data_IF_866134155904
#
_entry.id   IF_866134155904
#
_cell.length_a   1.000
_cell.length_b   1.000
_cell.length_c   1.000
_cell.angle_alpha   90.00
_cell.angle_beta   90.00
_cell.angle_gamma   90.00
#
_symmetry.space_group_name_H-M   'P 1'
#
loop_
_entity.id
_entity.type
_entity.pdbx_description
1 polymer ?
#
# COMPACT_ATOMS: atom_id res chain seq x y z
N UNK A 1 -10.05 -5.96 7.05
CA UNK A 1 -8.71 -5.81 7.19
C UNK A 1 -8.83 -4.19 6.67
N UNK A 2 -9.71 -2.93 6.04
CA UNK A 2 -9.20 -1.83 6.10
C UNK A 2 -9.67 -1.05 7.27
N UNK A 3 -10.17 -1.78 7.68
CA UNK A 3 -10.81 -0.96 9.21
C UNK A 3 -9.76 -1.38 10.38
N UNK A 4 -9.80 -2.25 10.64
CA UNK A 4 -8.04 -2.13 11.15
C UNK A 4 -6.98 -1.48 10.87
N UNK A 5 -6.62 -1.90 9.58
CA UNK A 5 -5.58 -0.49 9.16
C UNK A 5 -5.90 0.44 9.17
N UNK A 6 -6.73 1.28 9.11
CA UNK A 6 -6.91 2.89 9.41
C UNK A 6 -7.17 2.59 11.22
N UNK A 7 -7.61 1.98 11.72
CA UNK A 7 -7.20 2.15 13.53
C UNK A 7 -5.65 2.28 13.74
N UNK A 8 -4.88 1.35 12.72
CA UNK A 8 -3.70 0.97 12.95
C UNK A 8 -2.84 2.15 12.86
N UNK A 9 -3.46 3.11 11.70
CA UNK A 9 -2.73 4.59 11.71
C UNK A 9 -3.22 5.42 12.52
N UNK A 10 -4.23 5.70 12.84
CA UNK A 10 -5.31 6.38 13.81
C UNK A 10 -3.99 6.35 15.43
N UNK A 11 -3.74 4.84 15.28
CA UNK A 11 -2.72 4.65 16.71
C UNK A 11 -1.12 4.68 16.47
N UNK A 12 -0.98 5.32 15.32
CA UNK A 12 0.49 5.80 15.22
C UNK A 12 0.12 7.46 15.53
N UNK A 13 -0.78 7.59 15.58
CA UNK A 13 -0.87 9.59 15.86
C UNK A 13 -1.05 9.62 17.58
N UNK A 14 -1.43 8.75 18.00
CA UNK A 14 -1.09 8.52 19.29
C UNK A 14 -0.25 9.19 20.34
N UNK A 15 -0.05 10.27 20.69
CA UNK A 15 1.21 10.59 21.61
C UNK A 15 1.11 10.71 23.15
N UNK A 16 -0.27 10.12 23.56
CA UNK A 16 -0.17 10.64 25.00
C UNK A 16 0.17 9.19 25.74
N UNK A 17 -0.24 8.35 24.75
CA UNK A 17 -0.22 6.93 25.42
C UNK A 17 0.34 6.16 24.15
N UNK A 18 1.94 5.74 23.92
CA UNK A 18 2.26 5.30 22.69
C UNK A 18 1.54 4.07 22.83
N UNK A 19 1.23 3.28 21.85
CA UNK A 19 1.08 1.69 21.66
C UNK A 19 2.29 1.28 21.32
N UNK A 20 3.35 1.73 21.18
CA UNK A 20 4.66 0.26 20.44
C UNK A 20 5.79 1.19 20.81
N UNK A 21 6.70 0.59 20.80
CA UNK A 21 8.18 0.65 21.83
C UNK A 21 8.99 1.46 21.06
N UNK A 22 8.98 1.68 19.81
CA UNK A 22 9.76 2.47 18.77
C UNK A 22 10.24 3.93 19.29
N UNK A 23 11.55 4.29 20.37
CA UNK A 23 12.01 5.61 20.46
C UNK A 23 11.63 6.21 19.31
N UNK A 24 10.96 7.81 19.30
CA UNK A 24 10.74 8.13 18.52
C UNK A 24 10.16 7.92 17.06
N UNK A 25 8.72 7.34 17.60
CA UNK A 25 7.91 6.66 16.62
C UNK A 25 7.53 8.47 16.24
N UNK A 26 6.90 9.35 16.69
CA UNK A 26 6.28 10.24 16.19
C UNK A 26 6.77 11.47 15.00
N UNK A 27 8.59 11.42 15.40
CA UNK A 27 9.04 11.68 14.38
C UNK A 27 9.25 10.77 13.51
N UNK A 28 9.30 9.83 13.53
CA UNK A 28 9.63 8.53 12.39
C UNK A 28 8.36 8.62 11.07
N UNK A 29 6.99 8.47 12.30
CA UNK A 29 5.82 8.75 11.76
C UNK A 29 5.48 9.60 10.52
N UNK A 30 5.72 11.24 10.79
CA UNK A 30 5.64 12.17 10.52
C UNK A 30 6.87 12.21 9.12
N UNK A 31 8.10 11.81 9.28
CA UNK A 31 9.17 11.82 8.37
C UNK A 31 8.41 10.93 7.28
N UNK A 32 7.61 9.58 7.30
CA UNK A 32 7.58 8.47 6.55
C UNK A 32 6.37 9.03 5.97
N UNK A 33 5.19 9.82 6.51
CA UNK A 33 4.42 10.71 5.84
C UNK A 33 4.79 11.44 4.67
N UNK A 34 5.58 12.67 4.95
CA UNK A 34 6.39 13.68 4.43
C UNK A 34 6.64 12.99 2.93
N UNK A 35 7.59 11.44 3.11
CA UNK A 35 8.46 11.14 1.62
C UNK A 35 6.97 10.06 0.91
N UNK A 36 6.18 9.49 2.22
CA UNK A 36 5.25 8.56 0.86
C UNK A 36 3.82 8.68 0.75
N UNK A 37 3.50 9.86 1.52
CA UNK A 37 2.23 10.31 1.93
C UNK A 37 1.45 9.48 3.32
N UNK A 38 0.04 10.13 3.38
CA UNK A 38 -0.41 9.57 4.61
C UNK A 38 -1.20 8.44 4.34
N UNK A 39 -1.16 7.69 3.44
CA UNK A 39 -2.11 5.94 2.78
C UNK A 39 -0.76 5.78 2.52
N UNK A 40 0.37 5.31 3.41
CA UNK A 40 2.04 4.70 2.64
C UNK A 40 1.52 2.94 2.48
N UNK A 41 0.78 2.41 3.16
CA UNK A 41 0.12 0.89 2.49
C UNK A 41 -1.36 1.05 1.77
N UNK A 42 -1.55 1.69 0.62
CA UNK A 42 -2.90 2.16 0.08
C UNK A 42 -3.40 -0.01 -0.39
N UNK A 43 -4.57 0.00 0.27
CA UNK A 43 -5.52 -1.27 0.15
C UNK A 43 -5.69 -1.26 -0.83
N UNK A 44 -6.10 -2.69 -1.78
CA UNK A 44 -6.83 -2.98 -2.80
C UNK A 44 -6.37 -2.38 -4.11
N UNK A 45 -6.73 -3.24 -5.26
CA UNK A 45 -6.74 -3.49 -6.53
C UNK A 45 -6.39 -1.91 -7.11
N UNK A 46 -7.66 -1.11 -7.16
CA UNK A 46 -7.85 0.33 -7.68
C UNK A 46 -6.85 1.35 -7.54
N UNK A 47 -6.79 1.55 -5.74
CA UNK A 47 -5.96 2.51 -5.73
C UNK A 47 -4.18 1.74 -6.15
N UNK A 48 -3.75 0.57 -6.34
CA UNK A 48 -2.50 0.28 -6.37
C UNK A 48 -2.20 -0.08 -8.51
N UNK A 49 -3.07 0.54 -8.98
CA UNK A 49 -3.44 0.02 -10.21
C UNK A 49 -1.85 0.75 -10.85
N UNK A 50 -2.05 1.79 -10.80
CA UNK A 50 -1.03 2.80 -11.57
C UNK A 50 0.47 2.37 -11.30
N UNK A 51 0.61 1.88 -9.92
CA UNK A 51 1.91 1.58 -8.97
C UNK A 51 2.38 0.43 -10.14
N UNK A 52 1.14 -0.62 -10.09
CA UNK A 52 1.50 -1.88 -10.60
C UNK A 52 1.67 -1.75 -12.30
N UNK A 53 0.86 -0.80 -12.81
CA UNK A 53 1.57 -0.49 -14.12
C UNK A 53 3.00 -0.23 -14.56
N UNK A 54 3.31 0.61 -13.54
CA UNK A 54 4.85 1.50 -14.14
C UNK A 54 5.51 0.25 -13.31
N UNK A 55 5.23 -0.79 -12.66
CA UNK A 55 6.19 -1.83 -12.32
C UNK A 55 6.45 -3.28 -13.48
N UNK A 56 4.88 -3.26 -13.44
CA UNK A 56 5.34 -3.91 -14.90
C UNK A 56 5.90 -3.52 -15.99
N UNK A 57 5.74 -2.15 -16.34
CA UNK A 57 6.57 -1.52 -17.64
C UNK A 57 7.97 -1.89 -17.22
N UNK A 58 8.57 -1.39 -15.85
CA UNK A 58 10.44 -1.91 -15.65
C UNK A 58 10.37 -3.27 -15.96
N UNK A 59 9.48 -4.09 -15.42
CA UNK A 59 9.58 -5.18 -15.52
C UNK A 59 9.97 -5.96 -16.94
N UNK A 60 9.27 -5.17 -17.86
CA UNK A 60 9.03 -5.59 -19.05
C UNK A 60 10.58 -5.03 -19.85
N UNK A 61 10.87 -3.97 -19.70
CA UNK A 61 11.87 -2.89 -20.22
C UNK A 61 13.56 -3.67 -19.63
N UNK A 62 13.08 -4.39 -18.66
CA UNK A 62 14.45 -5.04 -18.13
C UNK A 62 14.52 -6.12 -18.62
N UNK A 63 13.57 -6.50 -19.35
CA UNK A 63 13.68 -8.34 -19.63
C UNK A 63 13.01 -9.10 -18.26
N UNK A 64 12.81 -9.06 -17.71
CA UNK A 64 12.20 -9.55 -16.50
C UNK A 64 11.08 -10.21 -16.90
N UNK A 65 9.97 -9.93 -17.52
CA UNK A 65 8.81 -9.98 -18.23
C UNK A 65 8.79 -10.29 -19.49
N UNK A 66 8.69 -11.50 -20.32
CA UNK A 66 9.08 -11.90 -21.78
C UNK A 66 7.78 -10.90 -22.41
N UNK A 67 6.64 -10.98 -22.53
CA UNK A 67 5.90 -9.35 -22.69
C UNK A 67 5.10 -8.58 -21.91
N UNK A 68 5.01 -7.27 -22.09
CA UNK A 68 4.25 -6.30 -21.48
C UNK A 68 2.81 -6.52 -20.78
N UNK A 69 2.64 -6.42 -19.73
CA UNK A 69 1.63 -7.25 -18.75
C UNK A 69 1.13 -6.17 -18.53
N UNK A 70 -0.14 -6.43 -18.27
CA UNK A 70 -1.63 -5.10 -17.51
C UNK A 70 -1.60 -5.52 -16.12
N UNK A 71 -1.86 -4.38 -14.88
CA UNK A 71 -2.33 -4.70 -13.63
C UNK A 71 -3.49 -5.95 -13.68
N UNK A 72 -4.26 -6.00 -14.44
CA UNK A 72 -6.23 -6.99 -14.63
C UNK A 72 -5.37 -8.32 -14.68
N UNK A 73 -4.28 -8.95 -15.74
CA UNK A 73 -3.80 -10.05 -15.55
C UNK A 73 -2.84 -10.49 -14.99
N UNK A 74 -2.62 -9.87 -13.72
CA UNK A 74 -2.06 -10.39 -12.47
C UNK A 74 -2.95 -11.39 -11.14
N UNK A 75 -4.23 -11.26 -11.39
CA UNK A 75 -5.03 -11.24 -10.69
C UNK A 75 -5.95 -12.15 -11.52
N UNK A 76 -6.47 -13.52 -10.62
CA UNK A 76 -7.70 -13.84 -11.34
C UNK A 76 -9.05 -13.03 -10.93
N UNK A 77 -9.81 -12.99 -12.20
CA UNK A 77 -10.78 -12.35 -12.51
C UNK A 77 -11.89 -12.29 -10.76
N UNK A 78 -12.14 -13.50 -10.43
CA UNK A 78 -12.95 -13.21 -8.95
C UNK A 78 -12.16 -12.69 -7.80
N UNK A 79 -10.67 -12.22 -7.43
CA UNK A 79 -10.68 -11.68 -6.77
C UNK A 79 -10.31 -10.05 -6.48
N UNK A 80 -10.61 -9.59 -8.10
CA UNK A 80 -10.85 -8.53 -7.51
C UNK A 80 -12.34 -8.00 -7.57
N UNK A 81 -13.37 -8.69 -7.56
CA UNK A 81 -14.64 -8.24 -6.40
C UNK A 81 -14.53 -8.44 -5.45
N UNK A 82 -15.06 -6.75 -4.48
CA UNK A 82 -15.05 -6.94 -3.19
C UNK A 82 -16.25 -7.83 -2.48
N UNK A 83 -15.56 -8.95 -2.12
CA UNK A 83 -17.04 -9.56 -1.00
C UNK A 83 -17.54 -8.95 -0.60
N UNK A 84 -18.74 -8.11 -0.52
CA UNK A 84 -19.23 -7.90 0.48
C UNK A 84 -20.58 -8.61 1.39
N UNK A 85 -19.88 -8.87 2.82
CA UNK A 85 -20.19 -9.77 3.41
C UNK A 85 -21.23 -9.08 4.13
#
# INVERSE_FOLDING_TARGET
>A
FVAAQRQSYQDLHETAALKYMLPWLVDHVEETEKVMGKDFWQYGYEPNMNNLAVFLRYSYEQGLAKRLLTPRELFAPETLESFKI
#
